data_IF_473609325996
#
_entry.id   IF_473609325996
#
_cell.length_a   1.000
_cell.length_b   1.000
_cell.length_c   1.000
_cell.angle_alpha   90.00
_cell.angle_beta   90.00
_cell.angle_gamma   90.00
#
_symmetry.space_group_name_H-M   'P 1'
#
loop_
_entity.id
_entity.type
_entity.pdbx_description
1 polymer ?
#
# COMPACT_ATOMS: atom_id res chain seq x y z
N UNK A 1 -19.89 0.37 56.54
CA UNK A 1 -20.46 0.99 55.03
C UNK A 1 -19.82 0.65 54.52
N UNK A 2 -19.76 -0.08 52.97
CA UNK A 2 -18.84 -0.26 52.19
C UNK A 2 -19.27 0.02 51.07
N UNK A 3 -18.80 1.32 50.20
CA UNK A 3 -18.98 1.80 49.18
C UNK A 3 -18.65 0.84 48.07
N UNK A 4 -19.66 0.43 47.01
CA UNK A 4 -19.69 -0.10 45.67
C UNK A 4 -19.38 0.91 45.06
N UNK A 5 -17.60 0.15 44.37
CA UNK A 5 -17.35 1.56 43.02
C UNK A 5 -18.46 1.09 41.66
N UNK A 6 -18.73 2.40 41.52
CA UNK A 6 -19.59 2.58 40.54
C UNK A 6 -18.80 1.51 39.07
N UNK A 7 -19.43 0.20 38.94
CA UNK A 7 -19.95 -0.46 37.68
C UNK A 7 -19.80 0.77 36.50
N UNK A 8 -19.23 1.04 35.35
CA UNK A 8 -19.17 1.91 34.55
C UNK A 8 -20.03 0.82 33.08
N UNK A 9 -21.13 1.53 33.01
CA UNK A 9 -22.11 0.51 31.56
C UNK A 9 -21.03 0.68 30.41
N UNK A 10 -20.39 -0.62 29.94
CA UNK A 10 -19.80 -0.15 28.53
C UNK A 10 -20.89 -0.48 27.78
N UNK A 11 -21.21 0.67 26.80
CA UNK A 11 -22.15 0.63 25.78
C UNK A 11 -21.24 0.17 24.38
N UNK A 12 -22.01 -1.18 23.73
CA UNK A 12 -21.48 -1.09 22.59
C UNK A 12 -22.06 -0.88 21.15
N UNK A 13 -21.14 -0.26 20.62
CA UNK A 13 -21.63 0.69 19.47
C UNK A 13 -21.82 -0.76 18.58
N UNK A 14 -22.91 -0.87 17.51
CA UNK A 14 -23.03 -1.54 16.45
C UNK A 14 -22.79 -1.12 15.36
N UNK A 15 -22.02 -0.68 14.39
CA UNK A 15 -22.48 -0.43 13.21
C UNK A 15 -22.83 -1.47 12.28
N UNK A 16 -23.70 -1.48 11.46
CA UNK A 16 -24.15 -2.45 10.52
C UNK A 16 -23.70 -2.20 9.08
N UNK A 17 -22.94 -2.44 8.69
CA UNK A 17 -22.65 -2.13 6.85
C UNK A 17 -23.34 -2.67 6.31
N UNK A 18 -24.12 -2.09 4.73
CA UNK A 18 -24.92 -2.92 3.89
C UNK A 18 -24.21 -3.48 2.66
N UNK A 19 -22.83 -3.10 2.50
CA UNK A 19 -21.52 -3.25 1.85
C UNK A 19 -20.68 -4.75 2.45
N UNK A 20 -20.03 -5.42 1.95
CA UNK A 20 -19.14 -6.57 1.72
C UNK A 20 -18.01 -6.22 1.02
N UNK A 21 -17.08 -6.29 1.76
CA UNK A 21 -15.49 -6.56 0.48
C UNK A 21 -14.80 -7.66 1.08
N UNK A 22 -13.61 -8.05 -0.05
CA UNK A 22 -12.69 -8.44 0.28
C UNK A 22 -11.32 -7.55 0.52
N UNK A 23 -10.32 -8.21 0.87
CA UNK A 23 -8.94 -7.27 1.38
C UNK A 23 -9.00 -6.82 -0.11
N UNK A 24 -8.12 -5.51 0.03
CA UNK A 24 -7.42 -5.31 -0.94
C UNK A 24 -6.25 -6.26 -1.46
N UNK A 25 -5.30 -6.86 -1.15
CA UNK A 25 -4.53 -8.03 -1.22
C UNK A 25 -5.29 -9.28 -2.23
N UNK A 26 -6.65 -9.54 -1.72
CA UNK A 26 -7.32 -10.66 -2.55
C UNK A 26 -7.61 -9.97 -4.07
N UNK A 27 -6.97 -8.98 -4.36
CA UNK A 27 -7.37 -8.23 -5.75
C UNK A 27 -7.54 -9.73 -6.88
N UNK A 28 -8.27 -10.02 -8.21
CA UNK A 28 -8.25 -10.62 -8.63
C UNK A 28 -7.66 -10.30 -10.30
N UNK A 29 -7.04 -9.38 -10.16
CA UNK A 29 -6.08 -8.77 -11.31
C UNK A 29 -5.79 -7.54 -11.10
N UNK A 30 -4.27 -7.31 -11.68
CA UNK A 30 -3.57 -6.04 -11.48
C UNK A 30 -4.59 -5.04 -12.14
N UNK A 31 -5.07 -4.70 -12.80
CA UNK A 31 -6.24 -4.21 -13.02
C UNK A 31 -7.80 -3.81 -12.11
N UNK A 32 -8.40 -5.10 -11.80
CA UNK A 32 -9.22 -4.28 -10.18
C UNK A 32 -8.26 -4.29 -9.15
N UNK A 33 -6.51 -4.43 -9.19
CA UNK A 33 -5.99 -3.92 -7.93
C UNK A 33 -5.63 -2.49 -8.08
N UNK A 34 -5.70 -1.87 -9.44
CA UNK A 34 -5.13 -0.23 -9.79
C UNK A 34 -6.59 0.49 -9.69
N UNK A 35 -7.45 0.37 -10.19
CA UNK A 35 -9.09 0.52 -10.14
C UNK A 35 -9.43 0.84 -8.41
N UNK A 36 -9.22 -0.20 -7.66
CA UNK A 36 -9.99 -0.23 -6.32
C UNK A 36 -9.03 1.18 -5.57
N UNK A 37 -7.49 0.98 -6.17
CA UNK A 37 -6.63 2.12 -5.32
C UNK A 37 -7.14 3.54 -5.97
N UNK A 38 -7.58 3.78 -7.28
CA UNK A 38 -7.78 5.28 -7.40
C UNK A 38 -8.90 5.42 -6.95
N UNK A 39 -10.29 4.27 -6.57
CA UNK A 39 -11.24 4.84 -5.92
C UNK A 39 -11.13 4.51 -4.33
N UNK A 40 -10.58 4.60 -4.31
CA UNK A 40 -10.12 4.79 -2.55
C UNK A 40 -9.14 6.07 -2.49
N UNK A 41 -8.54 6.42 -3.38
CA UNK A 41 -7.50 7.94 -2.98
C UNK A 41 -8.45 9.30 -3.86
N UNK A 42 -9.36 8.94 -4.72
CA UNK A 42 -10.65 9.92 -5.06
C UNK A 42 -11.29 10.42 -3.72
N UNK A 43 -11.93 9.28 -3.27
CA UNK A 43 -12.71 8.90 -1.46
C UNK A 43 -11.53 10.06 -0.73
N UNK A 44 -10.49 9.52 -0.56
CA UNK A 44 -9.56 10.09 0.09
C UNK A 44 -9.20 11.67 0.17
N UNK A 45 -9.37 11.79 -1.26
CA UNK A 45 -9.42 13.14 -1.94
C UNK A 45 -10.57 14.31 -1.56
N UNK A 46 -11.56 13.82 -1.67
CA UNK A 46 -12.72 14.46 -1.23
C UNK A 46 -12.71 14.59 0.11
N UNK A 47 -12.45 13.50 0.92
CA UNK A 47 -12.36 13.87 2.30
C UNK A 47 -11.23 14.75 3.16
N UNK A 48 -10.30 15.16 2.61
CA UNK A 48 -9.30 15.80 2.86
C UNK A 48 -9.18 17.23 2.15
N UNK A 49 -10.10 17.41 0.97
CA UNK A 49 -10.50 18.76 0.37
C UNK A 49 -11.61 19.21 1.37
N UNK A 50 -12.39 18.51 1.97
CA UNK A 50 -13.31 18.62 3.08
C UNK A 50 -12.79 18.66 4.72
N UNK A 51 -11.28 18.79 5.06
CA UNK A 51 -10.52 18.97 5.78
C UNK A 51 -10.36 17.98 6.98
N UNK A 52 -10.61 16.37 6.17
CA UNK A 52 -10.93 15.41 6.79
C UNK A 52 -9.73 14.44 6.40
N UNK A 53 -8.86 14.38 7.90
CA UNK A 53 -7.94 13.46 7.29
C UNK A 53 -8.17 11.93 8.28
N UNK A 54 -8.27 10.62 7.03
CA UNK A 54 -8.10 9.17 7.77
C UNK A 54 -7.63 8.74 8.84
N UNK A 55 -6.57 9.03 8.88
CA UNK A 55 -5.26 8.89 9.84
C UNK A 55 -5.32 7.12 10.23
N UNK A 56 -6.32 6.32 10.00
CA UNK A 56 -6.02 5.13 9.57
C UNK A 56 -6.15 4.64 9.29
N UNK A 57 -5.06 4.67 7.92
CA UNK A 57 -5.17 3.51 6.19
C UNK A 57 -4.57 2.63 6.52
N UNK A 58 -4.90 1.64 6.61
CA UNK A 58 -4.35 0.30 6.43
C UNK A 58 -4.93 -0.81 5.37
N UNK A 59 -4.70 -1.68 4.87
CA UNK A 59 -4.73 -3.07 3.72
C UNK A 59 -5.73 -3.33 4.63
N UNK A 60 -5.92 -3.71 5.60
CA UNK A 60 -7.12 -4.46 6.44
C UNK A 60 -8.55 -3.25 6.24
N UNK A 61 -8.49 -1.93 6.11
CA UNK A 61 -9.19 -1.22 6.23
C UNK A 61 -9.78 -0.80 5.04
N UNK A 62 -8.89 -1.09 3.55
CA UNK A 62 -9.19 -1.15 2.06
C UNK A 62 -9.87 -2.17 1.90
N UNK A 63 -11.33 -2.32 1.48
CA UNK A 63 -11.95 -3.61 0.74
C UNK A 63 -12.79 -3.35 -0.85
N UNK A 64 -12.16 -4.34 -1.76
CA UNK A 64 -12.72 -4.27 -3.20
C UNK A 64 -15.00 -4.87 -2.44
N UNK A 65 -15.14 -4.14 -3.53
CA UNK A 65 -16.62 -4.16 -3.02
C UNK A 65 -17.02 -5.73 -3.99
N UNK A 66 -18.19 -6.57 -3.31
CA UNK A 66 -18.15 -7.75 -3.85
C UNK A 66 -19.91 -7.73 -3.57
N UNK A 67 -20.66 -8.02 -4.77
CA UNK A 67 -21.79 -8.90 -4.62
C UNK A 67 -21.85 -9.89 -3.53
N UNK A 68 -23.34 -10.71 -2.99
CA UNK A 68 -23.52 -11.28 -2.69
C UNK A 68 -25.18 -12.07 -3.51
N UNK A 69 -25.37 -12.83 -4.56
CA UNK A 69 -26.12 -13.53 -4.77
C UNK A 69 -26.70 -14.18 -3.49
N UNK A 70 -27.95 -13.52 -3.47
CA UNK A 70 -28.90 -14.53 -2.17
C UNK A 70 -28.25 -15.03 -0.95
N UNK A 71 -28.85 -15.50 -0.19
CA UNK A 71 -28.70 -16.32 1.35
C UNK A 71 -27.38 -17.44 1.08
N UNK A 72 -26.69 -17.92 0.15
CA UNK A 72 -26.21 -18.64 -0.30
C UNK A 72 -24.48 -18.14 0.11
N UNK A 73 -24.67 -16.98 0.39
CA UNK A 73 -23.31 -16.32 0.83
C UNK A 73 -21.65 -16.42 0.16
N UNK A 74 -21.62 -16.79 -1.33
CA UNK A 74 -20.65 -16.75 -1.95
C UNK A 74 -20.80 -15.56 -2.48
N UNK A 75 -19.39 -14.84 -2.42
CA UNK A 75 -19.15 -13.55 -2.86
C UNK A 75 -19.26 -14.15 -4.22
N UNK A 76 -19.77 -12.73 -5.14
CA UNK A 76 -19.49 -12.40 -6.90
C UNK A 76 -19.05 -11.62 -6.58
N UNK A 77 -17.44 -11.45 -7.94
CA UNK A 77 -17.24 -10.00 -8.15
C UNK A 77 -17.66 -9.20 -9.06
N UNK A 78 -17.90 -7.85 -8.99
CA UNK A 78 -17.99 -7.39 -10.10
C UNK A 78 -16.98 -7.24 -11.41
N UNK A 79 -17.37 -7.03 -12.49
CA UNK A 79 -16.61 -7.20 -13.79
C UNK A 79 -15.45 -6.22 -13.54
N UNK A 80 -14.23 -6.04 -14.06
CA UNK A 80 -13.01 -5.60 -13.60
C UNK A 80 -13.38 -4.03 -13.53
N UNK A 81 -13.96 -3.42 -14.73
CA UNK A 81 -14.51 -2.41 -15.37
C UNK A 81 -15.22 -2.04 -14.20
N UNK A 82 -16.32 -2.25 -13.62
CA UNK A 82 -17.11 -2.00 -12.26
C UNK A 82 -16.71 -1.90 -11.24
N UNK A 83 -15.18 -2.43 -10.87
CA UNK A 83 -14.67 -2.44 -9.83
C UNK A 83 -14.80 -1.23 -8.64
N UNK A 84 -15.02 -1.17 -7.42
CA UNK A 84 -15.34 -0.39 -6.42
C UNK A 84 -14.36 -0.54 -5.49
N UNK A 85 -14.03 0.09 -4.13
CA UNK A 85 -13.68 -0.42 -3.42
C UNK A 85 -13.93 0.81 -2.36
N UNK A 86 -13.66 1.00 -0.61
CA UNK A 86 -13.86 1.69 -0.43
C UNK A 86 -13.56 1.26 1.36
N UNK A 87 -13.28 2.43 2.11
CA UNK A 87 -12.74 2.42 3.64
C UNK A 87 -14.00 1.48 3.92
N UNK A 88 -13.48 0.72 5.11
CA UNK A 88 -14.00 0.24 6.63
C UNK A 88 -13.38 0.59 8.00
N UNK A 89 -13.98 0.71 8.81
CA UNK A 89 -13.57 1.14 10.05
C UNK A 89 -12.89 2.55 10.34
N UNK A 90 -14.16 3.33 10.26
CA UNK A 90 -14.44 5.18 10.02
C UNK A 90 -14.66 5.24 11.51
N UNK A 91 -14.57 4.40 12.43
CA UNK A 91 -14.38 4.95 13.86
C UNK A 91 -13.69 6.29 14.84
N UNK A 92 -12.76 6.56 13.45
CA UNK A 92 -11.48 7.73 13.62
C UNK A 92 -10.98 8.86 12.68
N UNK A 93 -12.13 9.03 11.78
CA UNK A 93 -11.97 10.29 11.12
C UNK A 93 -12.23 11.17 11.83
N UNK A 94 -10.86 12.09 11.97
CA UNK A 94 -10.75 13.02 12.73
C UNK A 94 -11.37 14.33 12.28
N UNK A 95 -12.71 14.46 12.22
CA UNK A 95 -13.34 15.43 11.68
C UNK A 95 -12.60 16.25 12.71
N UNK A 96 -12.04 17.12 12.24
CA UNK A 96 -11.26 18.46 13.38
C UNK A 96 -12.44 18.80 14.25
N UNK A 97 -11.96 18.33 15.53
CA UNK A 97 -12.87 18.45 16.67
C UNK A 97 -12.26 20.18 16.80
N UNK A 98 -13.12 20.98 15.87
CA UNK A 98 -14.02 22.38 16.22
C UNK A 98 -14.06 22.88 17.08
N UNK A 99 -13.96 22.12 17.89
CA UNK A 99 -14.47 22.65 19.62
C UNK A 99 -13.64 21.89 20.97
N UNK A 100 -12.83 22.83 21.09
CA UNK A 100 -12.22 23.07 22.51
C UNK A 100 -13.13 22.09 23.53
N UNK A 101 -12.52 20.78 24.15
CA UNK A 101 -12.14 20.83 24.97
C UNK A 101 -11.38 19.28 25.32
N UNK A 102 -10.87 19.55 26.65
CA UNK A 102 -10.17 18.45 27.25
C UNK A 102 -9.23 17.90 26.28
N UNK A 103 -7.75 17.69 26.72
CA UNK A 103 -6.72 17.28 27.09
C UNK A 103 -6.93 15.86 28.12
N UNK A 104 -7.36 14.93 27.69
CA UNK A 104 -6.76 13.72 28.19
C UNK A 104 -7.60 12.29 27.36
N UNK A 105 -7.73 11.94 26.36
CA UNK A 105 -8.61 10.91 25.67
C UNK A 105 -7.90 10.73 24.30
N UNK A 106 -6.74 10.48 24.47
CA UNK A 106 -6.23 10.04 23.41
C UNK A 106 -5.79 8.27 23.90
N UNK A 107 -6.88 7.45 22.97
CA UNK A 107 -6.55 6.27 23.18
C UNK A 107 -5.15 5.49 22.81
N UNK A 108 -4.66 5.64 23.77
CA UNK A 108 -3.24 4.07 23.13
C UNK A 108 -3.47 3.30 22.75
N UNK A 109 -3.72 2.56 21.59
CA UNK A 109 -3.55 1.67 20.85
C UNK A 109 -2.21 0.80 21.56
N UNK A 110 -3.06 0.45 23.05
CA UNK A 110 -2.26 -0.36 23.87
C UNK A 110 -1.69 -1.86 22.77
N UNK A 111 -0.51 -1.35 22.34
CA UNK A 111 0.47 -2.46 21.67
C UNK A 111 0.33 -3.82 22.78
N UNK A 112 -0.24 -4.78 22.94
CA UNK A 112 0.02 -5.84 23.68
C UNK A 112 1.46 -6.65 22.99
N UNK A 113 2.57 -6.39 23.68
CA UNK A 113 3.55 -7.29 23.35
C UNK A 113 3.50 -8.45 24.14
N UNK A 114 3.14 -9.22 22.77
CA UNK A 114 3.91 -10.69 22.62
C UNK A 114 4.14 -11.55 21.49
N UNK A 115 3.34 -11.42 20.76
CA UNK A 115 2.85 -11.40 19.10
C UNK A 115 3.13 -10.09 18.58
N UNK A 116 3.54 -10.70 17.31
CA UNK A 116 4.72 -9.58 16.69
C UNK A 116 3.41 -8.22 16.16
N UNK A 117 3.89 -7.09 16.15
CA UNK A 117 3.48 -5.83 16.03
C UNK A 117 2.09 -6.06 14.62
N UNK A 118 1.13 -6.22 15.26
CA UNK A 118 -0.23 -6.18 13.90
C UNK A 118 -1.17 -5.52 13.92
N UNK A 119 -1.55 -4.84 12.41
CA UNK A 119 -2.23 -4.04 12.98
C UNK A 119 -2.08 -2.68 12.51
N UNK A 120 -3.22 -1.80 12.35
CA UNK A 120 -2.61 0.12 11.40
C UNK A 120 -0.71 0.17 11.76
N UNK A 121 -0.35 0.01 13.06
CA UNK A 121 1.20 0.61 13.25
C UNK A 121 1.78 0.15 11.86
N UNK A 122 2.14 -1.09 11.47
CA UNK A 122 2.55 -1.43 10.23
C UNK A 122 2.50 -0.42 9.14
N UNK A 123 1.44 0.46 9.03
CA UNK A 123 0.95 1.56 8.25
C UNK A 123 1.32 2.94 8.06
N UNK A 124 1.46 3.19 9.24
CA UNK A 124 2.13 4.34 10.06
C UNK A 124 3.50 5.05 9.33
N UNK A 125 2.52 6.37 9.32
CA UNK A 125 3.87 7.38 8.29
C UNK A 125 5.46 7.25 9.46
N UNK A 126 6.45 7.45 8.69
CA UNK A 126 7.75 7.46 9.79
C UNK A 126 7.44 8.60 10.26
N UNK A 127 7.11 9.46 10.03
CA UNK A 127 6.74 10.77 11.15
C UNK A 127 5.88 10.71 12.14
N UNK A 128 4.51 9.84 11.92
CA UNK A 128 4.20 9.50 13.25
C UNK A 128 4.61 8.21 14.03
N UNK A 129 5.55 7.30 13.41
CA UNK A 129 6.32 6.36 14.30
C UNK A 129 7.47 7.04 15.23
N UNK A 130 8.41 7.98 14.08
CA UNK A 130 9.08 9.00 15.32
C UNK A 130 8.04 9.55 16.08
N UNK A 131 6.96 10.15 16.05
CA UNK A 131 6.24 10.75 17.33
C UNK A 131 5.94 9.69 18.32
N UNK A 132 6.03 8.67 17.64
CA UNK A 132 5.34 7.65 18.64
C UNK A 132 6.37 7.18 19.73
N UNK A 133 7.58 7.35 19.03
CA UNK A 133 8.90 6.67 19.56
C UNK A 133 9.49 7.36 20.90
N UNK A 134 9.10 9.21 20.08
CA UNK A 134 9.39 9.94 21.32
C UNK A 134 8.63 10.81 22.48
N UNK A 135 7.54 9.80 22.84
CA UNK A 135 6.19 10.20 23.56
C UNK A 135 5.89 11.72 23.19
N UNK A 136 5.47 12.05 21.93
CA UNK A 136 5.39 13.25 21.43
C UNK A 136 3.74 13.09 21.20
N UNK A 137 3.45 14.19 21.12
CA UNK A 137 1.85 14.35 20.15
C UNK A 137 1.86 15.36 18.89
N UNK A 138 1.24 14.50 17.88
CA UNK A 138 1.22 14.61 17.03
C UNK A 138 -0.15 15.03 16.39
N UNK A 139 -0.27 16.20 15.34
CA UNK A 139 -1.74 16.26 14.39
C UNK A 139 -1.31 15.34 13.12
N UNK A 140 -2.13 14.22 12.70
CA UNK A 140 -1.78 13.17 11.78
C UNK A 140 -2.27 14.53 10.12
N UNK A 141 -2.03 14.40 9.43
CA UNK A 141 -1.82 15.28 8.56
C UNK A 141 -1.91 14.59 6.72
N UNK A 142 -2.68 15.11 5.89
CA UNK A 142 -3.13 14.33 4.54
C UNK A 142 -1.73 13.34 4.46
N UNK A 143 -0.48 14.04 4.52
CA UNK A 143 0.83 12.89 4.00
C UNK A 143 0.99 12.12 4.97
N UNK A 144 0.78 11.96 5.83
CA UNK A 144 0.65 10.62 6.36
C UNK A 144 -0.14 9.50 5.75
N UNK A 145 -1.37 9.97 5.62
CA UNK A 145 -1.99 9.34 5.38
C UNK A 145 -1.73 8.94 3.28
N UNK A 146 -1.25 10.00 2.80
CA UNK A 146 -0.25 9.54 1.49
C UNK A 146 0.61 8.46 1.36
N UNK A 147 1.42 8.82 2.61
CA UNK A 147 2.70 7.71 2.52
C UNK A 147 1.91 6.36 3.29
N UNK A 148 0.88 6.28 4.29
CA UNK A 148 0.29 5.25 4.87
C UNK A 148 -0.46 4.57 3.08
N UNK A 149 -0.84 5.05 2.21
CA UNK A 149 -1.59 4.37 1.37
C UNK A 149 -0.06 3.87 0.09
N UNK A 150 0.86 4.45 0.18
CA UNK A 150 2.19 3.78 -0.62
C UNK A 150 2.82 2.63 0.91
N UNK A 151 2.65 2.10 1.44
CA UNK A 151 3.02 0.99 2.48
C UNK A 151 1.96 -0.12 2.23
N UNK A 152 0.54 0.55 2.21
CA UNK A 152 -0.41 -0.54 1.65
C UNK A 152 -0.59 -0.98 0.38
N UNK A 153 0.35 -0.05 -0.64
CA UNK A 153 0.59 -1.13 -2.21
C UNK A 153 1.44 -1.92 -1.75
N UNK A 154 2.68 -1.34 -1.56
CA UNK A 154 3.79 -2.66 -1.09
C UNK A 154 3.00 -3.79 -0.64
N UNK A 155 2.32 -3.84 0.80
CA UNK A 155 1.85 -4.61 1.48
C UNK A 155 0.79 -5.88 0.72
N UNK A 156 -0.18 -4.94 -0.20
CA UNK A 156 -1.31 -5.86 -0.69
C UNK A 156 -0.48 -6.80 -2.07
N UNK A 157 0.49 -6.31 -2.47
CA UNK A 157 1.18 -6.27 -3.61
C UNK A 157 2.03 -7.83 -3.08
N UNK A 158 2.66 -7.62 -2.46
CA UNK A 158 3.26 -8.78 -1.07
C UNK A 158 2.52 -9.78 -0.64
N UNK A 159 1.34 -9.41 -0.23
CA UNK A 159 0.27 -10.64 0.28
C UNK A 159 -0.75 -11.35 -1.19
N UNK A 160 -0.84 -10.44 -1.83
CA UNK A 160 -0.99 -10.95 -3.29
C UNK A 160 0.20 -12.50 -3.82
N UNK A 161 1.10 -11.93 -4.00
CA UNK A 161 2.18 -12.69 -4.63
C UNK A 161 2.61 -14.03 -3.65
N UNK A 162 2.40 -13.93 -1.91
CA UNK A 162 2.48 -14.96 -1.13
C UNK A 162 1.35 -15.89 -1.36
N UNK A 163 0.35 -15.58 -2.22
CA UNK A 163 -0.61 -16.43 -2.29
C UNK A 163 -0.82 -17.35 -3.72
N UNK A 164 0.19 -16.54 -4.42
CA UNK A 164 0.06 -16.64 -5.97
C UNK A 164 1.36 -17.67 -5.97
N UNK A 165 1.15 -19.38 -5.92
CA UNK A 165 1.88 -20.30 -5.93
C UNK A 165 2.30 -19.98 -7.43
N UNK A 166 1.95 -20.21 -8.45
CA UNK A 166 2.14 -19.77 -10.04
C UNK A 166 3.04 -18.57 -10.14
N UNK A 167 2.77 -17.92 -9.97
CA UNK A 167 3.76 -16.81 -10.35
C UNK A 167 4.84 -16.36 -9.46
N UNK A 168 5.42 -17.03 -8.46
CA UNK A 168 6.38 -17.72 -7.28
C UNK A 168 6.80 -18.55 -8.21
N UNK A 169 6.59 -19.85 -8.97
CA UNK A 169 7.50 -20.73 -9.43
C UNK A 169 7.55 -20.59 -11.03
N UNK A 170 6.80 -19.08 -11.59
CA UNK A 170 7.01 -18.90 -12.92
C UNK A 170 8.59 -17.74 -12.35
N UNK A 171 8.51 -17.08 -11.30
CA UNK A 171 9.69 -16.24 -11.06
C UNK A 171 11.03 -17.49 -10.72
N UNK A 172 11.04 -18.22 -9.69
CA UNK A 172 11.52 -19.30 -9.55
C UNK A 172 12.23 -19.81 -11.16
N UNK A 173 11.46 -20.27 -11.90
CA UNK A 173 11.84 -20.66 -12.89
C UNK A 173 13.00 -19.62 -13.86
N UNK A 174 12.67 -18.52 -13.86
CA UNK A 174 13.25 -17.12 -14.88
C UNK A 174 14.64 -17.36 -13.92
N UNK A 175 14.78 -17.20 -12.63
CA UNK A 175 16.03 -16.72 -11.80
C UNK A 175 16.92 -18.51 -12.31
N UNK A 176 16.55 -19.55 -12.26
CA UNK A 176 16.80 -20.66 -12.34
C UNK A 176 17.56 -20.48 -14.49
N UNK A 177 17.27 -19.92 -15.11
CA UNK A 177 17.46 -19.55 -16.20
C UNK A 177 18.83 -18.85 -16.19
N UNK A 178 18.90 -17.46 -15.20
CA UNK A 178 19.81 -16.57 -15.47
C UNK A 178 21.20 -17.55 -14.15
N UNK A 179 21.08 -17.91 -13.35
CA UNK A 179 21.65 -19.09 -12.41
C UNK A 179 22.59 -20.48 -12.96
N UNK A 180 22.23 -20.45 -14.32
CA UNK A 180 22.97 -21.94 -15.14
C UNK A 180 23.85 -22.12 -14.50
N UNK A 181 24.77 -20.99 -13.82
CA UNK A 181 26.53 -21.51 -13.12
C UNK A 181 26.29 -21.51 -11.34
N UNK A 182 25.34 -21.69 -10.61
CA UNK A 182 25.70 -21.88 -9.15
C UNK A 182 24.14 -22.55 -8.58
N UNK A 183 24.54 -24.04 -8.60
CA UNK A 183 23.06 -25.03 -7.44
C UNK A 183 22.99 -24.61 -6.56
N UNK A 184 21.70 -23.61 -6.65
CA UNK A 184 20.96 -23.07 -5.34
C UNK A 184 19.60 -23.47 -5.42
N UNK A 185 19.26 -24.41 -4.77
CA UNK A 185 17.69 -25.25 -4.93
C UNK A 185 16.30 -24.25 -4.75
N UNK A 186 15.62 -24.73 -5.13
CA UNK A 186 14.13 -23.58 -5.56
C UNK A 186 13.27 -23.58 -4.54
N UNK A 187 13.54 -24.03 -3.55
CA UNK A 187 13.03 -23.80 -1.88
C UNK A 187 13.27 -22.34 -1.10
N UNK A 188 14.85 -21.79 -1.79
CA UNK A 188 15.03 -20.75 -1.41
C UNK A 188 14.25 -19.51 -1.91
N UNK A 189 13.50 -19.19 -2.86
CA UNK A 189 12.81 -18.28 -3.36
C UNK A 189 11.78 -18.18 -2.70
N UNK A 190 10.80 -18.79 -2.25
CA UNK A 190 9.35 -18.51 -1.64
C UNK A 190 9.95 -17.73 -0.43
N UNK A 191 10.45 -18.73 0.54
CA UNK A 191 11.73 -18.32 2.05
C UNK A 191 12.29 -16.87 2.01
N UNK A 192 13.05 -16.56 0.55
CA UNK A 192 13.73 -15.45 0.70
C UNK A 192 12.86 -14.28 0.11
N UNK A 193 11.47 -14.87 -0.44
CA UNK A 193 10.73 -13.81 -0.66
C UNK A 193 9.60 -13.34 0.71
N UNK A 194 9.53 -14.24 1.78
CA UNK A 194 8.50 -14.35 2.65
C UNK A 194 9.97 -13.33 3.71
N UNK A 195 11.24 -14.05 3.92
CA UNK A 195 12.11 -12.48 4.51
C UNK A 195 12.22 -11.55 3.88
N UNK A 196 11.91 -10.85 2.89
CA UNK A 196 12.17 -9.57 2.59
C UNK A 196 10.67 -8.87 2.75
N UNK A 197 9.38 -9.93 2.86
CA UNK A 197 8.58 -9.13 3.63
C UNK A 197 8.32 -8.79 4.92
N UNK A 198 9.11 -10.06 5.48
CA UNK A 198 9.22 -9.95 6.98
C UNK A 198 9.89 -8.60 7.46
N UNK A 199 11.11 -8.47 6.50
CA UNK A 199 12.05 -7.82 6.75
C UNK A 199 11.42 -6.37 6.85
N UNK A 200 10.72 -5.93 5.73
CA UNK A 200 9.69 -4.54 6.49
C UNK A 200 8.78 -4.76 7.18
N UNK A 201 7.87 -5.56 7.23
CA UNK A 201 6.36 -5.57 7.61
C UNK A 201 6.24 -6.09 8.82
N UNK A 202 6.70 -6.78 9.29
CA UNK A 202 7.13 -7.71 10.51
C UNK A 202 8.11 -7.11 11.73
N UNK A 203 7.63 -6.55 12.76
CA UNK A 203 8.15 -5.65 13.29
C UNK A 203 7.83 -6.08 14.99
N UNK A 204 9.04 -5.78 15.95
CA UNK A 204 8.79 -6.06 17.59
C UNK A 204 8.26 -4.80 17.95
N UNK A 205 8.85 -4.22 17.51
CA UNK A 205 7.99 -2.95 18.37
C UNK A 205 8.64 -1.42 16.98
N UNK A 206 7.38 -0.48 17.67
CA UNK A 206 7.54 0.90 17.21
C UNK A 206 9.00 1.43 16.72
N UNK A 207 9.83 0.81 17.57
CA UNK A 207 11.20 1.50 16.89
C UNK A 207 11.82 0.75 16.09
N UNK A 208 11.68 -0.54 15.98
CA UNK A 208 12.39 -1.65 15.66
C UNK A 208 11.76 -1.30 13.82
N UNK A 209 10.21 -1.27 13.57
CA UNK A 209 9.62 -0.90 12.49
C UNK A 209 10.26 0.32 11.89
N UNK A 210 9.90 1.40 12.60
CA UNK A 210 10.91 2.87 12.47
C UNK A 210 12.21 2.55 11.64
N UNK A 211 13.41 1.63 12.96
CA UNK A 211 14.28 1.83 12.06
C UNK A 211 14.51 0.81 11.01
N UNK A 212 13.67 -0.13 10.42
CA UNK A 212 13.56 -1.31 9.09
C UNK A 212 12.94 0.02 8.37
N UNK A 213 12.26 0.60 8.46
CA UNK A 213 11.94 1.67 7.19
C UNK A 213 12.73 2.55 7.08
N UNK A 214 13.40 3.81 7.78
CA UNK A 214 14.11 4.54 7.82
C UNK A 214 15.55 4.29 7.13
N UNK A 215 16.34 3.27 7.36
CA UNK A 215 17.46 2.76 6.87
C UNK A 215 17.56 2.71 5.90
N UNK A 216 16.82 1.65 5.21
CA UNK A 216 16.62 1.43 3.70
C UNK A 216 15.92 2.46 2.88
N UNK A 217 15.32 3.29 3.27
CA UNK A 217 14.75 4.28 2.39
C UNK A 217 15.87 5.19 1.60
N UNK A 218 16.95 5.05 2.19
CA UNK A 218 18.41 5.65 1.70
C UNK A 218 19.04 4.82 0.30
N UNK A 219 18.45 3.46 -0.07
CA UNK A 219 18.89 2.73 -1.26
C UNK A 219 17.99 2.24 -2.08
N UNK A 220 18.46 1.82 -3.10
CA UNK A 220 18.04 1.59 -4.69
C UNK A 220 16.78 0.66 -4.09
N UNK A 221 15.78 0.73 -5.15
CA UNK A 221 14.42 -0.41 -4.66
C UNK A 221 14.58 -1.85 -4.93
N UNK A 222 15.59 -2.02 -6.41
CA UNK A 222 15.89 -3.48 -6.08
C UNK A 222 16.63 -4.11 -5.45
N UNK A 223 17.49 -3.12 -4.56
CA UNK A 223 18.33 -3.77 -3.50
C UNK A 223 17.54 -4.12 -2.56
N UNK A 224 16.17 -3.15 -2.03
CA UNK A 224 15.53 -3.50 -1.26
C UNK A 224 14.49 -4.46 -1.30
N UNK A 225 14.22 -4.70 -2.30
CA UNK A 225 12.95 -5.61 -2.78
C UNK A 225 13.54 -6.15 -4.25
N UNK A 226 14.38 -7.07 -4.29
CA UNK A 226 15.03 -7.76 -5.13
C UNK A 226 13.59 -8.73 -5.81
N UNK A 227 13.00 -9.39 -4.41
CA UNK A 227 12.05 -10.10 -5.04
C UNK A 227 11.24 -9.80 -5.49
N UNK A 228 10.18 -8.71 -4.34
CA UNK A 228 8.91 -8.20 -5.15
C UNK A 228 9.55 -7.60 -6.83
N UNK A 229 10.47 -7.29 -6.99
CA UNK A 229 10.46 -6.60 -8.20
C UNK A 229 10.72 -7.64 -9.26
N UNK A 230 11.36 -8.99 -8.86
CA UNK A 230 11.57 -10.06 -9.49
C UNK A 230 10.00 -10.56 -9.91
N UNK A 231 9.48 -10.73 -9.12
CA UNK A 231 8.00 -11.17 -9.11
C UNK A 231 6.85 -10.30 -9.93
N UNK A 232 6.84 -8.82 -9.69
CA UNK A 232 6.33 -7.63 -10.35
C UNK A 232 6.46 -7.92 -12.00
N UNK A 233 8.05 -8.05 -12.42
CA UNK A 233 8.45 -8.74 -13.68
C UNK A 233 7.75 -9.97 -14.33
N UNK A 234 7.36 -10.70 -13.44
CA UNK A 234 7.06 -12.11 -14.16
C UNK A 234 5.78 -12.70 -13.45
N UNK A 235 4.89 -11.84 -12.65
CA UNK A 235 4.15 -12.20 -12.23
C UNK A 235 2.65 -12.45 -12.96
N UNK A 236 2.41 -12.16 -14.74
CA UNK A 236 1.37 -12.57 -14.86
C UNK A 236 1.92 -13.04 -16.67
N UNK A 237 1.09 -14.28 -17.22
CA UNK A 237 1.25 -14.35 -18.09
C UNK A 237 0.14 -13.42 -19.28
N UNK A 238 -0.65 -12.57 -19.03
CA UNK A 238 -1.14 -11.59 -19.69
C UNK A 238 -0.34 -10.13 -19.73
N UNK A 239 0.79 -10.26 -19.45
CA UNK A 239 1.94 -9.12 -19.64
C UNK A 239 1.44 -8.00 -18.87
N UNK A 240 0.58 -7.66 -17.59
CA UNK A 240 0.58 -6.87 -16.89
C UNK A 240 1.36 -6.59 -15.61
N UNK A 241 2.60 -7.47 -15.91
CA UNK A 241 3.71 -7.66 -14.75
C UNK A 241 4.65 -5.93 -14.76
N UNK A 242 4.86 -5.36 -16.36
CA UNK A 242 5.74 -4.65 -16.17
C UNK A 242 4.75 -3.09 -15.61
N UNK A 243 3.45 -2.84 -15.88
CA UNK A 243 2.48 -1.78 -15.11
C UNK A 243 3.04 -1.82 -13.78
N UNK A 244 3.06 -2.89 -13.36
CA UNK A 244 3.31 -3.17 -11.80
C UNK A 244 4.20 -2.82 -11.43
N UNK A 245 5.36 -3.69 -12.14
CA UNK A 245 6.59 -2.65 -11.75
C UNK A 245 6.95 -1.45 -11.61
N UNK A 246 6.10 -0.67 -12.98
CA UNK A 246 6.51 0.89 -13.31
C UNK A 246 5.51 1.24 -12.00
N UNK A 247 4.55 0.79 -11.60
CA UNK A 247 3.97 1.40 -10.41
C UNK A 247 4.72 1.37 -9.33
N UNK A 248 5.04 0.26 -8.65
CA UNK A 248 5.88 0.15 -7.65
C UNK A 248 6.97 0.89 -7.52
N UNK A 249 8.13 0.81 -8.59
CA UNK A 249 8.97 1.92 -8.76
C UNK A 249 8.50 3.50 -8.31
N UNK A 250 7.64 3.90 -8.91
CA UNK A 250 6.73 5.39 -8.39
C UNK A 250 6.69 5.34 -7.40
N UNK A 251 5.85 4.61 -6.67
CA UNK A 251 5.39 4.69 -5.07
C UNK A 251 6.64 4.41 -4.52
N UNK A 252 7.47 3.96 -4.69
CA UNK A 252 8.99 3.78 -4.43
C UNK A 252 9.57 5.25 -3.54
N UNK A 253 9.66 5.69 -5.22
CA UNK A 253 10.07 7.35 -4.99
C UNK A 253 9.25 8.09 -4.31
N UNK A 254 8.13 7.72 -4.43
CA UNK A 254 7.28 8.74 -3.39
C UNK A 254 7.47 8.75 -1.91
N UNK A 255 7.43 7.18 -1.88
CA UNK A 255 8.07 7.48 -0.11
C UNK A 255 9.16 7.43 -0.31
N UNK A 256 10.50 7.95 -0.53
CA UNK A 256 11.47 8.18 -0.87
C UNK A 256 11.63 9.87 -0.48
N UNK A 257 10.55 10.58 -1.17
CA UNK A 257 9.78 11.85 -0.80
C UNK A 257 9.66 12.42 0.60
N UNK A 258 8.78 11.62 1.20
CA UNK A 258 8.83 11.62 2.78
C UNK A 258 9.60 11.06 3.49
N UNK A 259 10.77 11.09 3.29
CA UNK A 259 12.17 11.06 4.13
C UNK A 259 12.51 12.44 4.55
N UNK A 260 12.96 12.72 6.23
CA UNK A 260 13.32 13.60 6.69
C UNK A 260 14.69 14.37 6.32
N UNK A 261 14.89 13.50 5.20
CA UNK A 261 16.53 14.42 4.87
C UNK A 261 16.65 15.46 4.90
N UNK A 262 17.56 16.67 4.86
CA UNK A 262 17.69 17.66 4.84
C UNK A 262 17.93 18.35 3.10
N UNK A 263 17.73 17.40 2.49
CA UNK A 263 18.03 17.48 0.87
C UNK A 263 16.78 16.55 0.34
N UNK A 264 15.94 17.54 -0.42
CA UNK A 264 14.81 16.82 -1.20
C UNK A 264 15.56 16.12 -2.27
N UNK A 265 14.86 14.73 -1.94
CA UNK A 265 15.01 13.96 -3.01
C UNK A 265 14.27 13.94 -4.22
N UNK A 266 15.56 14.59 -5.85
CA UNK A 266 14.59 14.04 -6.86
C UNK A 266 14.81 12.80 -7.28
N UNK A 267 13.29 12.75 -8.01
CA UNK A 267 12.74 11.76 -8.68
C UNK A 267 13.66 11.24 -10.02
N UNK A 268 14.71 13.18 -10.66
CA UNK A 268 14.80 12.56 -11.95
C UNK A 268 16.76 11.86 -11.75
N UNK A 269 16.85 11.94 -10.48
CA UNK A 269 18.16 11.65 -9.78
C UNK A 269 18.17 10.09 -9.98
N UNK A 270 17.71 9.23 -9.57
CA UNK A 270 17.42 7.98 -9.69
C UNK A 270 17.64 7.22 -11.09
N UNK A 271 18.75 6.51 -11.30
CA UNK A 271 19.05 5.96 -12.31
C UNK A 271 18.43 5.10 -12.73
N UNK A 272 17.49 3.95 -12.21
CA UNK A 272 17.04 3.04 -12.72
C UNK A 272 15.16 3.87 -13.00
N UNK A 273 15.07 4.66 -12.69
CA UNK A 273 14.00 5.53 -13.17
C UNK A 273 14.11 6.02 -14.38
N UNK A 274 15.51 6.45 -14.65
CA UNK A 274 16.00 7.08 -15.96
C UNK A 274 16.31 5.49 -17.11
N UNK A 275 16.74 4.90 -16.08
CA UNK A 275 17.13 4.14 -16.96
C UNK A 275 16.03 2.93 -17.92
N UNK A 276 14.62 2.58 -16.84
CA UNK A 276 13.65 2.39 -16.62
C UNK A 276 12.52 3.25 -17.69
N UNK A 277 12.92 5.07 -17.73
CA UNK A 277 12.52 5.64 -18.70
C UNK A 277 12.94 5.57 -20.39
N UNK A 278 14.04 5.00 -20.06
CA UNK A 278 14.42 5.12 -21.28
C UNK A 278 14.38 3.71 -21.98
N UNK A 279 14.37 2.56 -21.53
CA UNK A 279 14.11 1.03 -22.19
C UNK A 279 12.22 0.99 -22.31
N UNK A 280 11.79 2.05 -20.78
CA UNK A 280 10.38 1.41 -20.98
C UNK A 280 9.79 3.20 -20.97
N UNK A 281 10.19 3.88 -21.60
CA UNK A 281 9.89 5.46 -21.30
C UNK A 281 8.74 5.42 -22.08
N UNK A 282 7.90 4.85 -22.92
CA UNK A 282 6.72 4.93 -23.34
C UNK A 282 5.55 4.34 -22.15
N UNK A 283 6.47 3.70 -21.02
CA UNK A 283 5.34 3.17 -20.67
C UNK A 283 5.83 3.90 -19.02
N UNK A 284 6.61 4.73 -18.83
CA UNK A 284 6.93 5.51 -18.09
C UNK A 284 6.26 6.78 -17.37
N UNK A 285 5.84 6.71 -16.23
CA UNK A 285 5.26 8.06 -15.87
C UNK A 285 6.12 8.74 -15.49
N UNK A 286 6.03 9.47 -16.04
CA UNK A 286 6.59 10.98 -16.13
C UNK A 286 5.88 12.14 -15.27
N UNK A 287 6.47 11.36 -13.77
CA UNK A 287 5.84 12.27 -12.39
C UNK A 287 6.04 14.01 -12.88
N UNK A 288 5.56 14.70 -13.23
CA UNK A 288 6.27 16.28 -12.92
C UNK A 288 5.53 15.84 -11.21
N UNK A 289 6.32 15.83 -10.35
CA UNK A 289 5.96 16.46 -9.32
C UNK A 289 5.49 17.83 -8.86
N UNK A 290 4.15 17.95 -9.20
CA UNK A 290 3.76 19.37 -8.79
C UNK A 290 4.42 19.88 -7.67
N UNK A 291 5.61 20.49 -7.32
CA UNK A 291 6.07 21.20 -6.41
C UNK A 291 5.31 21.82 -5.83
N UNK A 292 4.07 20.99 -4.52
CA UNK A 292 3.48 22.41 -3.43
C UNK A 292 5.20 23.14 -3.00
N UNK A 293 4.79 24.02 -1.95
CA UNK A 293 5.48 24.82 -1.29
C UNK A 293 6.51 23.81 -0.29
N UNK A 294 6.36 22.68 0.22
CA UNK A 294 7.19 21.76 0.73
C UNK A 294 7.83 20.60 -0.07
N UNK A 295 7.84 20.71 -1.92
CA UNK A 295 8.27 19.63 -2.67
C UNK A 295 7.86 18.04 -2.29
N UNK A 296 6.85 17.96 -1.38
CA UNK A 296 6.21 16.57 -1.35
C UNK A 296 5.05 16.57 -2.12
N UNK A 297 5.16 15.34 -2.69
CA UNK A 297 3.82 14.76 -3.92
C UNK A 297 2.72 15.40 -3.39
N UNK A 298 1.31 15.73 -3.74
CA UNK A 298 0.36 15.47 -3.52
C UNK A 298 -0.76 14.37 -4.20
N UNK A 299 -2.17 14.07 -3.36
CA UNK A 299 -3.24 13.61 -4.22
C UNK A 299 -3.06 13.59 -5.42
N UNK A 300 -3.48 14.76 -5.99
CA UNK A 300 -3.15 14.51 -7.40
C UNK A 300 -1.99 13.96 -7.95
N UNK A 301 -1.17 14.56 -7.68
CA UNK A 301 -0.08 13.28 -8.11
C UNK A 301 0.16 11.96 -8.00
N UNK A 302 -0.45 11.10 -6.56
CA UNK A 302 -0.58 10.20 -6.70
C UNK A 302 -2.14 9.08 -7.78
N UNK A 303 -3.06 10.54 -8.30
CA UNK A 303 -3.94 9.91 -9.08
C UNK A 303 -3.58 9.68 -9.89
N UNK A 304 -2.70 10.78 -10.36
CA UNK A 304 -2.41 11.08 -11.61
C UNK A 304 -0.99 10.00 -12.25
N UNK A 305 -0.41 9.28 -10.95
CA UNK A 305 0.00 8.47 -11.53
C UNK A 305 -0.36 6.72 -11.77
N UNK A 306 -1.49 6.54 -10.88
CA UNK A 306 -2.21 6.08 -11.01
C UNK A 306 -3.34 5.43 -12.32
N UNK A 307 -3.77 6.62 -12.85
CA UNK A 307 -4.42 7.24 -13.65
C UNK A 307 -3.94 6.50 -14.99
N UNK A 308 -1.96 7.04 -14.78
CA UNK A 308 -1.34 6.21 -16.25
C UNK A 308 -1.15 5.21 -16.15
N UNK A 309 -1.14 3.89 -14.96
CA UNK A 309 -0.70 2.93 -14.47
C UNK A 309 -2.04 2.15 -15.37
N UNK A 310 -2.94 2.49 -15.14
CA UNK A 310 -3.98 2.34 -16.11
C UNK A 310 -4.39 2.01 -17.32
N UNK A 311 -4.02 3.73 -18.14
CA UNK A 311 -3.56 3.76 -19.28
C UNK A 311 -2.74 2.76 -19.77
N UNK A 312 -1.53 2.39 -19.31
CA UNK A 312 -0.79 1.19 -19.80
C UNK A 312 -1.66 -0.16 -19.89
N UNK A 313 -2.16 -0.55 -18.79
CA UNK A 313 -2.66 -1.82 -18.49
C UNK A 313 -4.18 -1.61 -20.17
N UNK A 314 -4.67 -0.40 -20.11
CA UNK A 314 -5.41 -0.71 -21.33
C UNK A 314 -4.64 -0.48 -22.84
N UNK A 315 -3.61 -0.16 -22.94
CA UNK A 315 -3.06 0.31 -23.95
C UNK A 315 -2.55 -1.91 -24.20
N UNK A 316 -1.80 -2.17 -23.29
CA UNK A 316 -1.75 -4.09 -23.70
C UNK A 316 -2.81 -4.32 -23.49
N UNK A 317 -3.87 -4.66 -23.09
CA UNK A 317 -4.96 -4.97 -23.80
C UNK A 317 -5.13 -4.64 -25.24
N UNK A 318 -5.33 -3.50 -25.38
CA UNK A 318 -5.74 -3.49 -26.86
C UNK A 318 -5.13 -3.93 -27.69
N UNK A 319 -3.21 -4.20 -27.50
CA UNK A 319 -2.78 -4.58 -28.07
C UNK A 319 -2.50 -6.77 -28.07
N UNK A 320 -3.14 -6.99 -27.13
CA UNK A 320 -3.02 -8.24 -27.34
C UNK A 320 -4.38 -9.18 -28.02
N UNK A 321 -5.61 -8.53 -27.91
CA UNK A 321 -6.89 -7.92 -28.43
C UNK A 321 -6.58 -8.12 -30.14
N UNK A 322 -6.11 -6.90 -30.50
CA UNK A 322 -5.39 -7.48 -32.15
C UNK A 322 -4.14 -8.27 -32.34
N UNK A 323 -3.51 -8.92 -31.49
CA UNK A 323 -2.60 -9.94 -31.96
C UNK A 323 -3.57 -11.50 -32.29
N UNK A 324 -5.19 -11.28 -31.46
CA UNK A 324 -5.90 -12.75 -31.51
C UNK A 324 -6.69 -12.52 -32.82
N UNK A 325 -6.50 -11.25 -33.57
CA UNK A 325 -8.09 -11.07 -34.62
C UNK A 325 -7.23 -11.64 -35.86
N UNK A 326 -5.86 -11.37 -35.72
CA UNK A 326 -4.81 -11.96 -37.29
C UNK A 326 -4.13 -13.11 -37.44
#
# INVERSE_FOLDING_TARGET
MTEMHGVSDKVLHRITGRRSGKPLWEYSSIEQFVRAMICVLETHKFLSDNGIVLGDISAGNILIDVKYADEDRVPEEYPVEDTRAFFTDFDLPLAALLLERDRSVQTQTKARSSDGMTGTVTFMSQRVLYAAIKQRHIVRTTEDDLESFSWVVFYAVYRHALQDEEGLERMTTEFAKIKTTHSRTDTTVCQDFRDEFDSIFSATSIRDLHSKRAGPLGRHFHELFPYLWAYALNCDADGYGRPLAGLLLVVWAFLKSFQVSNEPYKLSDDPLLAEWEADYGQYAPRVVVGKNDHGKPSQTDVLSMLDRAMRQIAEIKASLASDMSD
#
